data_IF_386464644099
#
_entry.id   IF_386464644099
#
_cell.length_a   1.000
_cell.length_b   1.000
_cell.length_c   1.000
_cell.angle_alpha   90.00
_cell.angle_beta   90.00
_cell.angle_gamma   90.00
#
_symmetry.space_group_name_H-M   'P 1'
#
loop_
_entity.id
_entity.type
_entity.pdbx_description
1 polymer ?
#
# COMPACT_ATOMS: atom_id res chain seq x y z
N UNK A 1 -11.34 8.41 2.87
CA UNK A 1 -10.14 7.91 2.86
C UNK A 1 -9.37 8.56 3.90
N UNK A 2 -9.28 9.49 4.92
CA UNK A 2 -9.04 10.41 5.53
C UNK A 2 -8.43 9.20 6.68
N UNK A 3 -10.05 8.56 7.44
CA UNK A 3 -9.85 7.53 8.38
C UNK A 3 -8.78 5.83 8.51
N UNK A 4 -8.52 5.79 7.25
CA UNK A 4 -8.07 4.58 6.79
C UNK A 4 -6.42 5.27 6.80
N UNK A 5 -5.89 6.45 6.51
CA UNK A 5 -4.68 6.82 6.92
C UNK A 5 -4.33 7.14 8.04
N UNK A 6 -5.25 7.43 8.55
CA UNK A 6 -5.44 7.76 10.10
C UNK A 6 -5.05 6.58 11.12
N UNK A 7 -5.66 5.59 10.83
CA UNK A 7 -5.95 4.50 11.53
C UNK A 7 -4.60 3.83 10.83
N UNK A 8 -3.76 3.97 10.15
CA UNK A 8 -2.10 3.48 9.49
C UNK A 8 -1.34 4.01 10.76
N UNK A 9 -1.34 5.69 10.68
CA UNK A 9 -0.65 6.11 11.23
C UNK A 9 -0.77 5.84 12.75
N UNK A 10 -1.66 6.01 13.15
CA UNK A 10 -2.09 5.35 14.52
C UNK A 10 -1.47 4.07 14.97
N UNK A 11 -1.88 2.90 13.79
CA UNK A 11 -1.10 1.63 14.26
C UNK A 11 0.55 1.62 14.68
N UNK A 12 0.99 2.45 13.52
CA UNK A 12 2.62 2.52 13.43
C UNK A 12 2.84 3.63 14.65
N UNK A 13 1.87 3.86 14.91
CA UNK A 13 3.11 5.21 17.02
C UNK A 13 2.20 3.59 18.08
N UNK A 14 1.29 3.38 17.78
CA UNK A 14 1.30 2.59 19.07
C UNK A 14 2.26 1.01 18.87
N UNK A 15 2.62 0.71 17.85
CA UNK A 15 3.75 -0.16 17.79
C UNK A 15 5.11 0.28 18.43
N UNK A 16 5.21 1.32 18.07
CA UNK A 16 6.60 2.10 18.13
C UNK A 16 6.63 1.96 19.50
N UNK A 17 5.22 2.81 20.01
CA UNK A 17 5.25 2.20 21.50
C UNK A 17 5.84 1.15 22.06
N UNK A 18 4.88 0.13 22.10
CA UNK A 18 4.99 -1.32 22.04
C UNK A 18 6.40 -1.77 22.07
N UNK A 19 7.33 -1.21 21.36
CA UNK A 19 9.02 -1.75 20.68
C UNK A 19 9.35 -0.67 22.00
N UNK A 20 9.53 0.30 22.44
CA UNK A 20 9.84 0.93 23.52
C UNK A 20 9.83 0.35 24.64
N UNK A 21 8.48 0.05 25.21
CA UNK A 21 7.94 -0.52 26.53
C UNK A 21 8.82 -2.18 26.33
N UNK A 22 9.29 -2.32 25.29
CA UNK A 22 9.13 -4.29 24.93
C UNK A 22 8.98 -5.40 25.06
N UNK A 23 7.53 -4.47 24.82
CA UNK A 23 6.39 -5.44 24.72
C UNK A 23 6.25 -6.27 23.22
N UNK A 24 7.15 -5.69 22.66
CA UNK A 24 6.79 -6.35 20.93
C UNK A 24 8.26 -7.12 21.07
N UNK A 25 8.29 -8.23 20.94
CA UNK A 25 9.55 -8.54 20.88
C UNK A 25 10.11 -8.96 18.95
N UNK A 26 11.53 -8.39 19.01
CA UNK A 26 12.49 -8.63 18.05
C UNK A 26 11.92 -8.89 16.26
N UNK A 27 11.17 -8.69 16.27
CA UNK A 27 11.07 -8.98 14.26
C UNK A 27 10.47 -6.81 14.37
N UNK A 28 11.42 -6.10 14.12
CA UNK A 28 11.45 -4.59 13.85
C UNK A 28 10.65 -4.18 12.38
N UNK A 29 9.37 -4.11 12.79
CA UNK A 29 8.88 -3.94 10.78
C UNK A 29 9.04 -2.64 10.66
N UNK A 30 9.66 -2.11 9.62
CA UNK A 30 9.87 -0.69 9.22
C UNK A 30 8.92 -0.37 8.09
N UNK A 31 8.23 0.20 8.15
CA UNK A 31 6.50 0.70 7.06
C UNK A 31 7.82 2.11 6.71
N UNK A 32 7.99 1.90 5.21
CA UNK A 32 8.71 2.90 4.38
C UNK A 32 7.30 3.98 4.12
N UNK A 33 8.22 5.29 4.62
CA UNK A 33 7.63 6.34 4.61
C UNK A 33 6.47 7.17 3.83
N UNK A 34 5.60 7.34 3.41
CA UNK A 34 4.87 7.52 2.11
C UNK A 34 5.60 8.29 1.10
N UNK A 35 5.87 9.68 1.72
CA UNK A 35 7.05 10.76 0.96
C UNK A 35 8.26 9.67 -0.02
N UNK A 36 8.40 8.95 1.00
CA UNK A 36 9.73 8.05 0.53
C UNK A 36 9.04 7.45 -1.03
N UNK A 37 8.48 6.42 -0.40
CA UNK A 37 7.41 5.78 -1.18
C UNK A 37 7.23 6.10 -2.86
N UNK A 38 6.35 7.67 -2.73
CA UNK A 38 6.51 8.77 -3.79
C UNK A 38 7.47 9.01 -4.43
N UNK A 39 8.42 9.07 -3.88
CA UNK A 39 10.09 9.74 -4.46
C UNK A 39 10.56 8.13 -5.12
N UNK A 40 9.93 7.15 -4.34
CA UNK A 40 11.05 5.90 -5.43
C UNK A 40 9.95 5.45 -6.67
N UNK A 41 8.76 5.55 -6.28
CA UNK A 41 7.74 5.60 -7.34
C UNK A 41 7.72 6.77 -8.32
N UNK A 42 8.37 7.79 -7.95
CA UNK A 42 8.18 8.84 -9.10
C UNK A 42 9.58 8.33 -10.37
N UNK A 43 10.48 7.67 -10.04
CA UNK A 43 11.44 7.04 -10.55
C UNK A 43 10.86 5.92 -11.90
N UNK A 44 10.04 5.65 -11.50
CA UNK A 44 9.34 4.98 -12.67
C UNK A 44 8.63 5.53 -13.91
N UNK A 45 8.95 5.09 -15.27
CA UNK A 45 8.35 6.21 -16.34
C UNK A 45 6.29 6.17 -16.01
N UNK A 46 6.15 6.94 -16.42
CA UNK A 46 4.67 7.29 -16.20
C UNK A 46 3.65 6.31 -16.82
N UNK A 47 4.29 5.83 -18.36
CA UNK A 47 3.28 4.59 -18.90
C UNK A 47 2.78 3.69 -18.15
N UNK A 48 4.15 3.30 -17.59
CA UNK A 48 3.70 2.36 -16.37
C UNK A 48 2.49 2.59 -15.64
N UNK A 49 1.98 3.61 -14.99
CA UNK A 49 0.72 3.54 -14.41
C UNK A 49 -0.45 3.76 -14.95
N UNK A 50 -0.02 4.45 -16.55
CA UNK A 50 -1.14 4.20 -17.88
C UNK A 50 -1.46 3.20 -18.13
N UNK A 51 -0.50 2.59 -18.51
CA UNK A 51 -1.24 1.21 -18.96
C UNK A 51 -1.89 0.19 -17.54
N UNK A 52 -2.59 0.33 -17.38
CA UNK A 52 -3.36 -0.81 -16.58
C UNK A 52 -3.32 -1.93 -16.11
N UNK A 53 -2.50 -2.68 -17.65
CA UNK A 53 -2.21 -3.82 -17.42
C UNK A 53 -0.60 -4.69 -17.05
N UNK A 54 0.00 -3.20 -16.66
CA UNK A 54 1.06 -3.35 -16.25
C UNK A 54 1.62 -3.82 -14.65
N UNK A 55 2.43 -4.67 -14.66
CA UNK A 55 2.29 -5.56 -13.66
C UNK A 55 3.13 -5.18 -12.22
N UNK A 56 2.86 -4.96 -11.21
CA UNK A 56 3.61 -4.54 -9.97
C UNK A 56 3.24 -5.77 -9.13
N UNK A 57 5.11 -6.06 -8.30
CA UNK A 57 4.78 -7.31 -7.16
C UNK A 57 6.17 -6.17 -6.47
N UNK A 58 5.62 -6.62 -5.32
CA UNK A 58 6.30 -5.95 -3.76
C UNK A 58 6.48 -7.26 -3.17
N UNK A 59 7.94 -7.19 -3.09
CA UNK A 59 7.39 -8.69 -2.74
C UNK A 59 8.36 -8.68 -1.14
N UNK A 60 7.94 -7.63 -0.62
CA UNK A 60 7.71 -7.34 1.05
C UNK A 60 6.66 -6.17 1.05
N UNK A 61 5.66 -6.24 0.69
CA UNK A 61 4.78 -5.30 1.05
C UNK A 61 4.46 -4.50 2.30
N UNK A 62 4.86 -5.08 3.41
CA UNK A 62 4.52 -5.01 4.76
C UNK A 62 2.87 -4.83 5.12
N UNK A 63 2.40 -2.70 5.41
CA UNK A 63 1.00 -3.21 5.43
C UNK A 63 0.38 -2.32 3.59
N UNK A 64 1.23 -3.05 2.97
CA UNK A 64 0.69 -2.07 1.63
C UNK A 64 0.68 -0.69 1.33
N UNK A 65 1.73 0.33 2.10
CA UNK A 65 1.93 1.63 1.34
C UNK A 65 2.65 1.45 -0.22
N UNK A 66 3.59 0.89 -0.82
CA UNK A 66 3.58 1.30 -2.16
C UNK A 66 2.75 0.35 -2.90
N UNK A 67 2.02 -0.59 -2.65
CA UNK A 67 0.84 -1.00 -3.37
C UNK A 67 -0.46 0.26 -3.42
N UNK A 68 -0.65 0.40 -2.46
CA UNK A 68 -1.90 1.86 -2.27
C UNK A 68 -1.47 3.13 -2.88
N UNK A 69 -0.10 3.21 -3.14
CA UNK A 69 0.11 4.39 -3.84
C UNK A 69 0.23 3.88 -5.26
N UNK A 70 0.37 2.91 -5.67
CA UNK A 70 0.76 2.25 -7.02
C UNK A 70 -0.83 2.41 -7.79
N UNK A 71 -1.94 1.62 -6.88
CA UNK A 71 -3.34 1.80 -6.93
C UNK A 71 -3.66 3.29 -7.37
N UNK A 72 -3.73 3.87 -6.71
CA UNK A 72 -3.93 5.80 -6.44
C UNK A 72 -3.08 6.26 -7.52
N UNK A 73 -2.59 6.10 -7.67
CA UNK A 73 -1.49 6.60 -9.05
C UNK A 73 -2.35 5.94 -11.16
N UNK A 74 -2.49 4.20 -10.52
CA UNK A 74 -3.20 4.01 -11.48
C UNK A 74 -4.46 4.64 -11.98
N UNK A 75 -5.33 4.59 -10.71
CA UNK A 75 -7.30 4.80 -10.48
C UNK A 75 -7.20 6.34 -11.62
N UNK A 76 -5.82 7.37 -11.45
CA UNK A 76 -6.15 8.25 -12.15
C UNK A 76 -6.55 8.26 -13.74
N UNK A 77 -5.98 6.65 -14.35
CA UNK A 77 -6.47 6.86 -15.56
C UNK A 77 -7.29 6.16 -15.70
N UNK A 78 -8.21 5.22 -15.11
CA UNK A 78 -9.32 4.56 -14.74
C UNK A 78 -10.11 5.52 -15.22
N UNK A 79 -11.67 4.51 -16.40
CA UNK A 79 -12.74 5.71 -16.19
C UNK A 79 -14.03 5.13 -16.17
N UNK A 80 -13.70 3.77 -15.96
CA UNK A 80 -14.95 2.54 -15.55
C UNK A 80 -14.72 1.82 -14.44
N UNK A 81 -15.47 1.05 -13.88
CA UNK A 81 -15.31 0.13 -12.63
C UNK A 81 -13.90 -0.77 -12.98
N UNK A 82 -14.67 -1.32 -14.31
CA UNK A 82 -13.57 -2.55 -15.09
C UNK A 82 -12.44 -2.36 -15.14
N UNK A 83 -11.74 -0.96 -15.24
CA UNK A 83 -10.77 0.00 -15.24
C UNK A 83 -10.13 -0.90 -14.25
N UNK A 84 -10.80 0.02 -12.95
CA UNK A 84 -10.53 -0.15 -11.85
C UNK A 84 -10.17 -1.51 -11.18
N UNK A 85 -11.03 -2.58 -11.47
CA UNK A 85 -10.94 -3.61 -11.26
C UNK A 85 -9.46 -4.30 -11.82
N UNK A 86 -9.57 -4.09 -13.27
CA UNK A 86 -7.78 -4.37 -14.35
C UNK A 86 -6.89 -4.11 -13.56
N UNK A 87 -6.51 -3.08 -13.27
CA UNK A 87 -5.66 -1.82 -12.51
C UNK A 87 -5.31 -2.81 -11.26
N UNK A 88 -6.32 -2.89 -10.48
CA UNK A 88 -6.23 -3.71 -8.98
C UNK A 88 -5.48 -5.06 -9.31
N UNK A 89 -6.12 -6.11 -10.42
CA UNK A 89 -5.53 -6.99 -10.83
C UNK A 89 -4.02 -7.09 -11.30
N UNK A 90 -3.58 -5.81 -11.55
CA UNK A 90 -2.47 -6.41 -11.87
C UNK A 90 -1.26 -5.90 -10.88
N UNK A 91 -1.65 -5.72 -9.44
CA UNK A 91 -0.82 -5.33 -8.30
C UNK A 91 -0.77 -6.66 -7.41
N UNK A 92 0.29 -7.39 -7.48
CA UNK A 92 0.66 -8.50 -6.57
C UNK A 92 1.62 -7.94 -5.15
N UNK A 93 1.55 -8.72 -4.39
CA UNK A 93 2.51 -8.52 -3.03
C UNK A 93 2.38 -9.67 -1.93
N UNK A 94 3.42 -9.79 -1.25
CA UNK A 94 4.17 -10.92 -0.50
C UNK A 94 4.20 -10.63 1.13
N UNK A 95 3.21 -11.05 1.78
CA UNK A 95 3.68 -10.73 3.14
C UNK A 95 3.76 -11.73 4.43
N UNK A 96 4.26 -12.02 4.89
CA UNK A 96 4.73 -12.88 6.16
C UNK A 96 3.74 -12.53 7.06
N UNK A 97 3.05 -11.10 7.14
CA UNK A 97 2.24 -11.16 9.20
C UNK A 97 0.80 -11.09 7.82
N UNK A 98 -0.15 -11.46 8.77
CA UNK A 98 -1.60 -11.42 8.31
C UNK A 98 -2.04 -10.26 8.74
N UNK A 99 -1.48 -9.79 9.57
CA UNK A 99 -2.06 -8.16 9.99
C UNK A 99 -2.40 -7.35 9.07
N UNK A 100 -0.85 -7.27 8.01
CA UNK A 100 -0.29 -6.10 7.25
C UNK A 100 -0.99 -6.94 6.42
N UNK A 101 -1.33 -7.61 5.89
CA UNK A 101 -2.16 -8.42 4.30
C UNK A 101 -2.95 -7.97 4.33
N UNK A 102 -3.73 -8.24 5.81
CA UNK A 102 -5.12 -7.65 5.53
C UNK A 102 -5.79 -6.38 5.93
N UNK A 103 -4.84 -5.21 6.33
CA UNK A 103 -4.84 -3.72 6.33
C UNK A 103 -4.78 -3.41 5.17
N UNK A 104 -3.52 -4.07 4.35
CA UNK A 104 -3.27 -3.96 2.24
C UNK A 104 -4.72 -4.09 1.84
N UNK A 105 -5.49 -4.99 1.92
CA UNK A 105 -6.47 -5.60 1.23
C UNK A 105 -7.55 -5.01 1.30
N UNK A 106 -7.25 -4.64 2.77
CA UNK A 106 -8.67 -3.09 3.17
C UNK A 106 -8.41 -2.13 2.53
N UNK A 107 -7.12 -1.46 2.82
CA UNK A 107 -6.61 -0.31 1.80
C UNK A 107 -7.07 0.10 0.73
N UNK A 108 -6.61 -1.13 -0.11
CA UNK A 108 -7.26 -1.83 -1.31
C UNK A 108 -8.42 -1.44 -1.95
N UNK A 109 -9.23 -1.99 -1.02
CA UNK A 109 -10.68 -2.05 -1.41
C UNK A 109 -11.56 -0.68 -1.27
N UNK A 110 -10.86 -0.12 -0.10
CA UNK A 110 -11.74 1.90 0.18
C UNK A 110 -10.95 2.50 -0.94
N UNK A 111 -9.83 2.21 -1.49
CA UNK A 111 -9.40 2.66 -2.40
C UNK A 111 -10.59 2.39 -4.38
N UNK A 112 -10.49 1.16 -4.08
CA UNK A 112 -11.89 0.89 -5.11
C UNK A 112 -12.78 1.62 -5.30
N UNK A 113 -13.98 1.85 -3.93
CA UNK A 113 -14.96 2.13 -3.45
C UNK A 113 -14.96 3.71 -3.94
N UNK A 114 -14.21 4.29 -3.70
CA UNK A 114 -13.73 5.77 -4.52
C UNK A 114 -14.23 5.62 -6.06
#
# INVERSE_FOLDING_TARGET
MKDLTNKRIERRKYNSTLEKEGKISGTQEFFTPEKLCNEMLDKIPAEAYENLDTTFLDSTMGNGNFLVIIYDRKLMHCKTVNDAIKALKSIYGTELMEDNTNECRNSLYLRFKE
#
